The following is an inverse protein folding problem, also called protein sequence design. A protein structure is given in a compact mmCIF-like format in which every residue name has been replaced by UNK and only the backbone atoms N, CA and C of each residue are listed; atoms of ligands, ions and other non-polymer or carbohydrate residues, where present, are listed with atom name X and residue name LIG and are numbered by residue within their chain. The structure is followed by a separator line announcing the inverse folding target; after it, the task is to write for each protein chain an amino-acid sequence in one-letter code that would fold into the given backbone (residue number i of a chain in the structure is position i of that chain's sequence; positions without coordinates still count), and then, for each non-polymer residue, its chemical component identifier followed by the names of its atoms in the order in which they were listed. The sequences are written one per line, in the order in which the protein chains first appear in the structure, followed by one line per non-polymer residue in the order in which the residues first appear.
data_IF_683357620195
#
_entry.id   IF_683357620195
#
_cell.length_a   1.000
_cell.length_b   1.000
_cell.length_c   1.000
_cell.angle_alpha   90.00
_cell.angle_beta   90.00
_cell.angle_gamma   90.00
#
_symmetry.space_group_name_H-M   'P 1'
#
loop_
_entity.id
_entity.type
_entity.pdbx_description
1 polymer ?
#
# COMPACT_ATOMS: atom_id res chain seq x y z
N UNK A 1 40.47 -67.26 6.00
CA UNK A 1 38.99 -66.95 7.02
C UNK A 1 38.56 -65.70 6.71
N UNK A 2 37.22 -65.32 6.27
CA UNK A 2 36.57 -64.48 5.99
C UNK A 2 37.05 -62.92 6.19
N UNK A 3 36.49 -62.02 5.77
CA UNK A 3 35.23 -61.82 5.42
C UNK A 3 34.96 -60.07 4.64
N UNK A 4 34.18 -60.43 3.21
CA UNK A 4 34.30 -59.31 2.57
C UNK A 4 33.26 -57.85 2.92
N UNK A 5 33.55 -57.15 3.73
CA UNK A 5 32.30 -56.18 3.62
C UNK A 5 32.52 -55.26 2.62
N UNK A 6 31.18 -55.64 2.42
CA UNK A 6 30.65 -54.94 1.02
C UNK A 6 30.45 -53.41 0.67
N UNK A 7 31.31 -52.61 -0.15
CA UNK A 7 30.53 -51.01 -0.12
C UNK A 7 29.14 -50.97 0.11
N UNK A 8 28.68 -50.60 0.75
CA UNK A 8 27.53 -49.55 1.05
C UNK A 8 27.64 -48.21 -0.06
N UNK A 9 27.30 -48.32 -1.04
CA UNK A 9 27.14 -47.72 -2.49
C UNK A 9 25.54 -47.22 -1.77
N UNK A 10 25.85 -45.91 -1.33
CA UNK A 10 24.68 -44.73 -0.77
C UNK A 10 24.17 -44.20 -2.21
N UNK A 11 22.61 -44.68 -2.73
CA UNK A 11 22.38 -44.25 -3.93
C UNK A 11 21.70 -42.68 -3.75
N UNK A 12 22.85 -41.77 -4.24
CA UNK A 12 22.76 -40.26 -4.59
C UNK A 12 21.50 -39.85 -5.42
N UNK A 13 19.83 -39.82 -4.71
CA UNK A 13 19.12 -39.41 -5.68
C UNK A 13 19.00 -37.91 -5.88
N UNK A 14 19.23 -37.43 -6.93
CA UNK A 14 19.11 -36.18 -6.99
C UNK A 14 18.01 -35.62 -6.70
N UNK A 15 17.68 -35.30 -5.67
CA UNK A 15 16.35 -34.43 -5.26
C UNK A 15 16.19 -33.18 -5.67
N UNK A 16 16.57 -32.65 -7.20
CA UNK A 16 16.65 -31.49 -7.64
C UNK A 16 16.08 -31.37 -9.24
N UNK A 17 14.79 -32.18 -9.60
CA UNK A 17 14.03 -32.71 -10.86
C UNK A 17 13.34 -30.95 -11.32
N UNK A 18 13.38 -31.34 -12.52
CA UNK A 18 12.35 -29.87 -12.94
C UNK A 18 11.04 -30.10 -12.43
N UNK A 19 10.48 -31.24 -12.00
CA UNK A 19 8.84 -32.16 -11.56
C UNK A 19 8.71 -31.02 -10.10
N UNK A 20 10.10 -31.11 -9.54
CA UNK A 20 10.00 -30.65 -8.11
C UNK A 20 9.82 -29.26 -8.55
N UNK A 21 10.92 -27.92 -9.23
CA UNK A 21 10.58 -27.28 -9.14
C UNK A 21 9.21 -26.32 -10.16
N UNK A 22 8.78 -27.49 -10.68
CA UNK A 22 7.30 -27.14 -11.20
C UNK A 22 6.10 -27.23 -10.38
N UNK A 23 6.36 -27.94 -9.18
CA UNK A 23 5.60 -28.15 -7.95
C UNK A 23 6.00 -27.05 -7.09
N UNK A 24 6.58 -27.03 -7.22
CA UNK A 24 7.18 -25.26 -5.93
C UNK A 24 6.20 -24.29 -6.83
N UNK A 25 6.55 -23.97 -8.19
CA UNK A 25 6.22 -22.79 -8.71
C UNK A 25 4.67 -23.29 -8.83
N UNK A 26 3.83 -24.26 -8.46
CA UNK A 26 2.48 -24.30 -9.18
C UNK A 26 2.30 -23.71 -7.16
N UNK A 27 2.92 -24.14 -6.36
CA UNK A 27 2.62 -24.15 -4.36
C UNK A 27 2.65 -22.61 -4.53
N UNK A 28 4.13 -21.73 -5.12
CA UNK A 28 4.05 -20.35 -5.05
C UNK A 28 3.00 -19.35 -5.31
N UNK A 29 2.47 -19.98 -6.61
CA UNK A 29 1.09 -19.51 -7.65
C UNK A 29 0.09 -19.25 -6.54
N UNK A 30 -0.29 -20.32 -5.95
CA UNK A 30 -1.84 -20.38 -5.26
C UNK A 30 -1.65 -19.79 -4.07
N UNK A 31 -0.58 -19.90 -3.25
CA UNK A 31 -0.04 -18.76 -2.40
C UNK A 31 0.25 -17.39 -2.66
N UNK A 32 0.38 -17.21 -3.80
CA UNK A 32 0.35 -15.64 -4.39
C UNK A 32 -0.99 -14.72 -4.75
N UNK A 33 -1.72 -15.57 -5.12
CA UNK A 33 -2.55 -15.34 -5.13
C UNK A 33 -4.26 -15.00 -4.16
N UNK A 34 -3.39 -15.85 -2.96
CA UNK A 34 -4.03 -15.55 -1.71
C UNK A 34 -3.85 -14.21 -0.78
N UNK A 35 -2.22 -14.09 -1.28
CA UNK A 35 -1.60 -13.25 -0.05
C UNK A 35 -1.67 -11.26 -1.01
N UNK A 36 -1.92 -11.45 -2.58
CA UNK A 36 -1.86 -10.43 -3.08
C UNK A 36 -2.96 -9.36 -2.87
N UNK A 37 -4.19 -9.98 -2.85
CA UNK A 37 -5.32 -9.46 -2.65
C UNK A 37 -5.18 -9.13 -1.37
N UNK A 38 -4.64 -9.22 -0.18
CA UNK A 38 -5.04 -8.77 1.10
C UNK A 38 -3.65 -7.79 1.41
N UNK A 39 -2.65 -8.19 0.72
CA UNK A 39 -1.96 -6.78 0.52
C UNK A 39 -2.00 -5.75 -0.03
N UNK A 40 -3.06 -5.53 -1.62
CA UNK A 40 -3.36 -4.68 -1.99
C UNK A 40 -4.78 -4.07 -1.11
N UNK A 41 -5.11 -4.57 -0.60
CA UNK A 41 -7.04 -3.94 0.55
C UNK A 41 -5.60 -3.31 1.68
N UNK A 42 -4.42 -3.48 2.23
CA UNK A 42 -3.71 -3.07 3.01
C UNK A 42 -3.25 -2.08 2.55
N UNK A 43 -2.57 -2.03 1.50
CA UNK A 43 -1.87 -0.56 0.98
C UNK A 43 -3.26 0.12 0.65
N UNK A 44 -4.44 -0.24 0.28
CA UNK A 44 -5.20 1.02 -0.09
C UNK A 44 -5.63 1.44 1.24
N UNK A 45 -5.93 0.56 2.46
CA UNK A 45 -6.18 1.49 3.80
C UNK A 45 -5.55 2.05 4.42
N UNK A 46 -3.86 1.89 4.33
CA UNK A 46 -3.39 2.61 4.53
C UNK A 46 -3.22 3.80 3.63
N UNK A 47 -2.88 4.42 2.37
CA UNK A 47 -3.86 5.58 1.66
C UNK A 47 -4.45 6.23 2.47
N UNK A 48 -5.15 5.44 2.38
CA UNK A 48 -6.67 6.06 2.52
C UNK A 48 -6.59 6.73 4.02
N UNK A 49 -6.07 6.40 4.98
CA UNK A 49 -5.77 6.51 6.36
C UNK A 49 -4.68 7.57 6.41
N UNK A 50 -3.68 8.03 5.36
CA UNK A 50 -2.96 8.84 5.23
C UNK A 50 -3.46 10.02 4.68
N UNK A 51 -4.35 9.82 3.58
CA UNK A 51 -5.21 10.96 2.97
C UNK A 51 -5.90 11.54 3.85
N UNK A 52 -6.84 10.96 4.74
CA UNK A 52 -7.42 11.18 5.72
C UNK A 52 -6.99 12.19 6.93
N UNK A 53 -5.62 11.76 7.08
CA UNK A 53 -4.34 12.78 7.94
C UNK A 53 -3.89 14.31 6.88
N UNK A 54 -3.83 14.09 5.58
CA UNK A 54 -3.58 15.13 4.94
C UNK A 54 -4.92 16.22 4.86
N UNK A 55 -6.19 15.55 4.98
CA UNK A 55 -7.07 16.39 4.89
C UNK A 55 -7.27 17.35 6.05
N UNK A 56 -7.19 16.59 7.43
CA UNK A 56 -6.96 17.25 8.59
C UNK A 56 -5.71 18.61 8.70
N UNK A 57 -4.79 18.65 7.96
CA UNK A 57 -3.84 18.88 7.59
C UNK A 57 -4.24 20.21 7.02
N UNK A 58 -4.88 19.71 5.97
CA UNK A 58 -5.40 20.57 4.80
C UNK A 58 -6.86 22.00 5.40
N UNK A 59 -7.37 21.03 6.28
CA UNK A 59 -8.78 21.80 7.02
C UNK A 59 -8.19 22.99 8.22
N UNK A 60 -6.70 22.22 9.01
CA UNK A 60 -6.30 23.26 9.50
C UNK A 60 -5.39 24.60 9.00
N UNK A 61 -4.86 24.21 8.20
CA UNK A 61 -4.62 25.30 6.95
C UNK A 61 -5.38 26.24 6.88
N UNK A 62 -6.41 25.89 6.31
CA UNK A 62 -7.51 26.86 5.93
C UNK A 62 -8.53 27.45 7.20
N UNK A 63 -8.07 26.59 8.50
CA UNK A 63 -8.43 27.21 9.91
C UNK A 63 -7.92 28.33 10.08
N UNK A 64 -6.18 28.02 10.03
CA UNK A 64 -5.45 29.47 10.23
C UNK A 64 -5.22 30.49 8.74
N UNK A 65 -5.94 30.03 8.13
CA UNK A 65 -6.02 31.30 7.07
C UNK A 65 -7.15 32.06 7.58
N UNK A 66 -8.20 31.40 7.74
CA UNK A 66 -9.61 32.08 7.92
C UNK A 66 -9.34 32.98 9.18
N UNK A 67 -8.45 32.83 10.34
CA UNK A 67 -8.29 33.44 11.46
C UNK A 67 -7.10 34.65 11.24
N UNK A 68 -6.19 34.08 10.26
CA UNK A 68 -5.45 35.53 9.93
C UNK A 68 -5.86 36.39 8.73
N UNK A 69 -7.15 35.92 7.95
CA UNK A 69 -7.77 36.99 6.74
C UNK A 69 -9.37 37.18 6.98
N UNK A 70 -9.82 36.69 7.88
CA UNK A 70 -11.09 36.58 8.17
C UNK A 70 -12.13 35.98 7.06
N UNK A 71 -11.70 35.20 6.43
CA UNK A 71 -12.06 34.31 5.32
C UNK A 71 -11.91 33.06 5.26
N UNK A 72 -12.87 31.70 4.91
CA UNK A 72 -12.60 30.57 4.79
C UNK A 72 -11.91 30.87 2.78
N UNK A 73 -11.14 30.38 3.40
CA UNK A 73 -9.94 30.15 1.82
C UNK A 73 -10.64 28.98 1.04
N UNK A 74 -10.39 29.08 -0.47
CA UNK A 74 -10.62 27.88 -1.62
C UNK A 74 -9.43 26.55 -1.29
N UNK A 75 -9.04 25.80 -1.85
CA UNK A 75 -8.28 24.93 -1.80
C UNK A 75 -7.20 26.12 -2.96
N UNK A 76 -7.46 26.35 -3.94
CA UNK A 76 -6.52 26.90 -4.54
C UNK A 76 -5.66 28.34 -3.74
N UNK A 77 -6.90 28.86 -3.15
CA UNK A 77 -5.99 30.00 -2.34
C UNK A 77 -4.77 29.40 -1.39
N UNK A 78 -5.26 28.47 -0.11
CA UNK A 78 -4.20 27.69 0.05
C UNK A 78 -3.06 27.20 -0.90
N UNK A 79 -3.12 26.36 -2.14
CA UNK A 79 -2.33 26.19 -2.69
C UNK A 79 -1.31 27.34 -3.51
N UNK A 80 -2.00 28.74 -4.16
CA UNK A 80 -1.40 29.79 -4.11
C UNK A 80 -0.71 30.61 -3.24
N UNK A 81 -1.23 30.82 -2.07
CA UNK A 81 -0.45 31.42 -0.57
C UNK A 81 0.57 30.22 -0.46
N UNK A 82 0.86 28.77 -0.97
CA UNK A 82 2.07 28.01 -0.28
C UNK A 82 1.64 27.50 0.96
N UNK A 83 0.45 27.23 1.84
CA UNK A 83 -0.06 26.80 2.31
C UNK A 83 -0.14 25.51 2.08
N UNK A 84 -0.69 25.17 1.00
CA UNK A 84 -0.65 23.35 0.67
C UNK A 84 0.34 23.20 -0.50
N UNK A 85 0.65 21.64 -0.67
CA UNK A 85 0.85 21.83 -1.90
C UNK A 85 0.50 20.72 -3.01
N UNK A 86 0.57 20.52 -4.13
CA UNK A 86 -0.05 19.56 -5.05
C UNK A 86 -0.53 18.74 -5.10
N UNK A 87 0.22 17.88 -4.52
CA UNK A 87 0.04 16.40 -3.37
C UNK A 87 -0.88 16.43 -2.94
N UNK A 88 -0.63 17.16 -1.70
CA UNK A 88 -2.15 17.83 -0.75
C UNK A 88 -3.41 17.97 -1.26
N UNK A 89 -3.49 18.98 -2.07
CA UNK A 89 -4.48 18.94 -2.53
C UNK A 89 -5.26 18.17 -3.60
N UNK A 90 -4.20 17.02 -4.22
CA UNK A 90 -5.09 15.72 -5.02
C UNK A 90 -5.47 15.35 -4.07
N UNK A 91 -4.18 14.40 -2.86
CA UNK A 91 -4.99 13.73 -1.77
C UNK A 91 -6.43 13.72 -1.02
N UNK A 92 -6.30 15.36 -0.86
CA UNK A 92 -7.93 15.82 -0.69
C UNK A 92 -9.08 15.64 -1.22
N UNK A 93 -8.70 15.38 -2.85
CA UNK A 93 -9.86 15.67 -3.82
C UNK A 93 -9.80 13.86 -3.88
N UNK A 94 -9.33 13.48 -4.19
CA UNK A 94 -8.28 11.78 -4.18
C UNK A 94 -9.59 11.03 -2.48
N UNK A 95 -9.69 12.06 -1.92
CA UNK A 95 -10.32 11.22 -0.27
C UNK A 95 -11.52 11.76 -0.59
N UNK A 96 -11.98 12.56 -0.89
CA UNK A 96 -13.53 12.71 -1.12
C UNK A 96 -14.48 12.34 -2.38
N UNK A 97 -13.21 11.77 -3.06
CA UNK A 97 -13.72 11.28 -4.44
C UNK A 97 -14.40 9.67 -3.99
N UNK A 98 -13.67 9.29 -2.73
CA UNK A 98 -14.18 8.05 -2.64
C UNK A 98 -15.32 7.72 -1.27
N UNK A 99 -15.22 9.17 -0.47
CA UNK A 99 -15.79 8.92 0.34
C UNK A 99 -17.20 9.71 0.00
N UNK A 100 -17.39 9.63 -0.74
CA UNK A 100 -18.55 10.62 -1.41
C UNK A 100 -20.27 11.24 -0.46
N UNK A 101 -20.05 10.48 0.98
CA UNK A 101 -21.18 10.38 1.85
C UNK A 101 -20.44 11.70 2.97
N UNK A 102 -19.33 12.41 2.44
CA UNK A 102 -18.49 12.84 3.37
C UNK A 102 -19.15 14.82 3.11
N UNK A 103 -19.38 15.51 3.44
CA UNK A 103 -19.11 16.78 3.02
C UNK A 103 -18.03 17.45 3.15
N UNK A 104 -17.71 17.78 1.91
CA UNK A 104 -16.49 18.66 1.56
C UNK A 104 -16.74 20.21 2.50
N UNK A 105 -15.75 20.26 3.02
CA UNK A 105 -15.62 21.57 3.99
C UNK A 105 -14.75 22.97 3.08
N UNK A 106 -14.39 22.15 1.72
CA UNK A 106 -13.44 23.19 1.11
C UNK A 106 -13.97 22.93 0.00
N UNK A 107 -13.99 24.49 -0.75
CA UNK A 107 -14.15 24.37 -2.37
C UNK A 107 -13.03 24.77 -3.16
#
# INVERSE_FOLDING_TARGET
MKMRLSTLKGQAVQAFTLLEMLLVLLIISVLMLLFVPNLSKQKDKVTDTGNAAVVKLVENQAELYELSHGEKPSLKQLQEDGSISDKQQKAYQDYYAKHKDEAKKLN
#
